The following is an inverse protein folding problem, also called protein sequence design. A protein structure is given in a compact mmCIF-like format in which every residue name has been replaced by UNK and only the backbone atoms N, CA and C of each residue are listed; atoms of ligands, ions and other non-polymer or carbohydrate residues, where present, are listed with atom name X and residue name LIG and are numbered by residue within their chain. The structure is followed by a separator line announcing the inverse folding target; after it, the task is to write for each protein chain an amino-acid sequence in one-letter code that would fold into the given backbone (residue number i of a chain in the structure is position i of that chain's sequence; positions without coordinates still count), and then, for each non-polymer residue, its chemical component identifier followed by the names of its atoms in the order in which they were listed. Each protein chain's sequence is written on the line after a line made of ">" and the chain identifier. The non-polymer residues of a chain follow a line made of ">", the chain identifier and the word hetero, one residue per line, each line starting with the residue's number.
data_IF_178442318917
#
_entry.id   IF_178442318917
#
_cell.length_a   1.000
_cell.length_b   1.000
_cell.length_c   1.000
_cell.angle_alpha   90.00
_cell.angle_beta   90.00
_cell.angle_gamma   90.00
#
_symmetry.space_group_name_H-M   'P 1'
#
loop_
_entity.id
_entity.type
_entity.pdbx_description
1 polymer ?
#
# COMPACT_ATOMS: atom_id res chain seq x y z
N UNK A 1 10.08 -7.73 -2.80
CA UNK A 1 8.45 -7.90 -2.13
C UNK A 1 7.38 -7.00 -2.92
N UNK A 2 6.04 -6.82 -2.88
CA UNK A 2 5.52 -6.04 -3.60
C UNK A 2 4.69 -5.29 -2.48
N UNK A 3 4.73 -3.58 -2.24
CA UNK A 3 4.05 -2.74 -0.91
C UNK A 3 3.05 -1.78 -2.25
N UNK A 4 1.90 -2.53 -1.18
CA UNK A 4 0.91 -1.33 -1.73
C UNK A 4 0.36 -0.58 -0.66
N UNK A 5 0.78 0.84 -0.55
CA UNK A 5 0.56 1.40 0.36
C UNK A 5 -1.10 1.70 -0.04
N UNK A 6 -2.09 2.33 0.76
CA UNK A 6 -3.23 2.44 0.69
C UNK A 6 -3.56 3.37 2.45
N UNK A 7 -4.83 4.46 2.31
CA UNK A 7 -5.42 4.71 3.41
C UNK A 7 -5.56 4.55 4.17
N UNK A 8 -6.56 3.53 4.84
CA UNK A 8 -7.46 3.13 5.87
C UNK A 8 -8.34 2.80 5.21
N UNK A 9 -9.01 1.76 5.97
CA UNK A 9 -10.11 0.47 5.78
C UNK A 9 -11.53 1.34 5.73
N UNK A 10 -11.68 2.14 5.57
CA UNK A 10 -13.17 2.54 5.43
C UNK A 10 -12.67 3.28 4.31
N UNK A 11 -11.84 3.34 3.59
CA UNK A 11 -11.38 4.07 2.37
C UNK A 11 -12.44 3.43 1.31
N UNK A 12 -13.33 4.49 0.34
CA UNK A 12 -13.92 4.22 -1.13
C UNK A 12 -12.96 3.29 -1.96
N UNK A 13 -12.04 4.46 -2.30
CA UNK A 13 -11.03 3.37 -3.49
C UNK A 13 -10.44 2.53 -3.23
N UNK A 14 -9.76 2.16 -1.94
CA UNK A 14 -9.16 1.79 -1.05
C UNK A 14 -10.19 0.05 -0.97
N UNK A 15 -11.26 0.27 -0.87
CA UNK A 15 -11.97 -1.23 -0.92
C UNK A 15 -12.31 -1.39 -2.33
N UNK A 16 -11.91 -1.13 -3.55
CA UNK A 16 -12.13 -1.17 -4.74
C UNK A 16 -10.40 -1.73 -5.19
N UNK A 17 -9.55 -1.27 -4.40
CA UNK A 17 -8.22 -1.64 -5.14
C UNK A 17 -8.08 -2.68 -4.72
N UNK A 18 -8.18 -3.15 -3.19
CA UNK A 18 -7.41 -3.93 -2.68
C UNK A 18 -7.50 -5.52 -2.88
N UNK A 19 -9.07 -5.58 -3.33
CA UNK A 19 -9.88 -6.98 -3.66
C UNK A 19 -9.13 -7.40 -5.33
N UNK A 20 -9.41 -5.86 -6.00
CA UNK A 20 -8.23 -6.09 -7.46
C UNK A 20 -7.17 -6.60 -7.34
N UNK A 21 -6.02 -6.12 -6.60
CA UNK A 21 -4.74 -7.13 -6.12
C UNK A 21 -4.88 -7.98 -5.20
N UNK A 22 -5.70 -8.28 -5.14
CA UNK A 22 -5.75 -9.80 -4.55
C UNK A 22 -6.36 -10.49 -5.15
N UNK A 23 -7.05 -10.17 -6.64
CA UNK A 23 -6.99 -11.15 -8.10
C UNK A 23 -6.31 -11.23 -8.72
N UNK A 24 -5.73 -10.28 -9.25
CA UNK A 24 -4.58 -9.51 -9.89
C UNK A 24 -3.04 -9.67 -9.74
N UNK A 25 -2.58 -9.76 -8.45
CA UNK A 25 -1.06 -9.61 -8.09
C UNK A 25 -1.15 -11.42 -6.89
N UNK A 26 -1.60 -11.15 -6.30
CA UNK A 26 -1.60 -12.17 -5.40
C UNK A 26 -1.52 -13.72 -5.71
N UNK A 27 -2.02 -13.98 -6.47
CA UNK A 27 -1.60 -15.80 -6.82
C UNK A 27 -0.14 -15.84 -7.35
N UNK A 28 0.00 -14.75 -8.55
CA UNK A 28 1.76 -14.72 -8.72
C UNK A 28 2.51 -14.44 -8.46
N UNK A 29 2.15 -13.62 -7.51
CA UNK A 29 3.00 -13.27 -6.75
C UNK A 29 3.73 -14.48 -5.62
N UNK A 30 2.40 -15.03 -5.13
CA UNK A 30 2.62 -16.33 -4.42
C UNK A 30 3.35 -17.26 -4.90
N UNK A 31 2.97 -18.03 -6.21
CA UNK A 31 3.44 -18.78 -7.01
C UNK A 31 5.20 -18.27 -7.54
N UNK A 32 5.29 -16.82 -7.34
CA UNK A 32 7.13 -16.89 -7.64
C UNK A 32 7.94 -16.49 -6.05
N UNK A 33 6.79 -16.89 -4.91
CA UNK A 33 7.60 -16.56 -3.25
C UNK A 33 7.48 -15.43 -3.01
N UNK A 34 6.91 -14.20 -3.86
CA UNK A 34 6.99 -12.68 -3.80
C UNK A 34 5.94 -12.34 -2.79
N UNK A 35 6.16 -11.54 -1.51
CA UNK A 35 5.63 -11.55 -0.65
C UNK A 35 4.37 -10.21 -1.52
N UNK A 36 3.02 -10.32 -1.10
CA UNK A 36 2.34 -8.80 -1.35
C UNK A 36 1.39 -8.31 -0.05
N UNK A 37 1.84 -6.95 0.22
CA UNK A 37 1.68 -6.61 1.55
C UNK A 37 0.94 -4.79 1.15
N UNK A 38 -0.45 -5.00 1.59
CA UNK A 38 -1.27 -3.79 2.04
C UNK A 38 -0.58 -3.00 2.84
N UNK A 39 -0.09 -1.77 2.88
CA UNK A 39 0.85 -0.49 4.10
C UNK A 39 -0.61 0.26 4.04
N UNK A 40 -0.85 0.66 5.67
CA UNK A 40 -1.58 1.55 5.75
C UNK A 40 -1.29 2.19 7.53
N UNK A 41 -1.23 3.42 7.58
CA UNK A 41 -1.06 4.45 8.50
C UNK A 41 -2.09 3.79 9.97
N UNK A 42 -3.16 3.44 9.48
CA UNK A 42 -4.12 2.67 10.10
C UNK A 42 -3.54 1.53 11.53
N UNK A 43 -3.84 2.20 12.43
CA UNK A 43 -3.68 1.08 13.64
C UNK A 43 -3.71 -0.25 13.32
N UNK A 44 -2.96 -1.46 14.22
CA UNK A 44 -3.26 -2.51 13.69
C UNK A 44 -4.99 -3.12 13.97
N UNK A 45 -5.38 -2.66 14.86
CA UNK A 45 -6.75 -3.82 15.48
C UNK A 45 -7.76 -2.69 14.36
N UNK A 46 -7.59 -1.73 13.89
CA UNK A 46 -8.76 -1.45 12.81
C UNK A 46 -8.52 -2.02 11.66
N UNK A 47 -7.14 -2.39 10.82
CA UNK A 47 -6.61 -2.98 9.92
C UNK A 47 -7.30 -3.93 9.46
N UNK A 48 -7.56 -5.31 10.44
CA UNK A 48 -8.68 -6.23 10.49
C UNK A 48 -9.94 -5.91 9.64
N UNK A 49 -10.68 -4.85 9.90
CA UNK A 49 -11.59 -4.61 8.94
C UNK A 49 -11.72 -4.63 7.57
N UNK A 50 -10.85 -4.31 6.87
CA UNK A 50 -10.60 -4.18 5.39
C UNK A 50 -10.30 -5.59 5.13
N UNK A 51 -9.15 -6.74 6.17
CA UNK A 51 -8.57 -7.91 5.77
C UNK A 51 -10.20 -8.84 5.50
N UNK A 52 -10.90 -8.65 6.60
CA UNK A 52 -11.86 -9.62 6.72
C UNK A 52 -13.54 -9.47 5.99
N UNK A 53 -13.16 -8.08 5.77
CA UNK A 53 -14.64 -7.52 4.68
C UNK A 53 -14.15 -8.10 3.89
N UNK A 54 -12.99 -8.16 2.85
CA UNK A 54 -12.69 -8.57 1.47
C UNK A 54 -12.01 -10.25 1.48
N UNK A 55 -11.92 -10.57 2.84
CA UNK A 55 -11.33 -12.18 2.81
C UNK A 55 -9.74 -11.98 1.85
N UNK A 56 -9.16 -10.57 2.49
CA UNK A 56 -8.26 -10.81 1.91
C UNK A 56 -6.59 -11.59 2.71
N UNK A 57 -6.36 -12.42 1.29
CA UNK A 57 -4.93 -13.49 1.97
C UNK A 57 -3.79 -12.78 1.80
N UNK A 58 -3.67 -11.43 0.88
CA UNK A 58 -2.39 -10.82 0.95
C UNK A 58 -2.23 -10.45 2.36
N UNK A 59 -0.99 -10.01 2.87
CA UNK A 59 -0.45 -8.96 3.48
C UNK A 59 -0.96 -7.62 4.61
N UNK A 60 -1.78 -7.45 5.30
CA UNK A 60 -2.03 -6.20 5.32
C UNK A 60 -1.08 -5.47 6.99
N UNK A 61 -0.45 -4.67 6.72
CA UNK A 61 0.15 -3.92 7.78
C UNK A 61 0.17 -2.42 8.07
N UNK A 62 0.09 -2.23 9.58
CA UNK A 62 0.52 -0.57 9.85
C UNK A 62 1.61 -0.19 9.40
N UNK A 63 1.76 1.00 9.33
CA UNK A 63 3.17 1.92 8.97
C UNK A 63 3.03 2.56 10.59
N UNK A 64 3.11 2.62 11.37
CA UNK A 64 2.59 3.38 12.66
C UNK A 64 3.58 4.88 12.40
N UNK A 65 2.97 6.18 12.70
CA UNK A 65 3.12 7.50 12.27
C UNK A 65 3.54 7.98 11.26
N UNK A 66 3.18 7.23 10.36
CA UNK A 66 3.65 7.22 8.17
C UNK A 66 4.93 7.31 8.54
N UNK A 67 5.76 6.00 9.20
CA UNK A 67 7.29 6.48 9.15
C UNK A 67 7.69 5.81 7.46
N UNK A 68 7.53 4.75 7.27
CA UNK A 68 8.17 4.70 6.43
C UNK A 68 7.40 5.25 5.00
N UNK A 69 6.04 5.67 4.84
CA UNK A 69 5.33 6.74 3.87
C UNK A 69 6.25 8.18 3.80
N UNK A 70 6.62 8.22 5.32
CA UNK A 70 7.37 9.69 4.99
C UNK A 70 8.48 9.68 4.67
N UNK A 71 9.32 8.56 4.87
CA UNK A 71 10.87 8.00 4.05
C UNK A 71 10.53 7.95 2.90
N UNK A 72 9.66 7.38 2.31
CA UNK A 72 9.56 7.27 0.70
C UNK A 72 9.20 8.72 0.03
N UNK A 73 9.21 9.91 0.77
CA UNK A 73 8.18 10.93 0.45
C UNK A 73 6.96 10.58 -0.38
N UNK A 74 6.12 9.60 0.15
CA UNK A 74 4.81 9.33 -0.77
C UNK A 74 3.70 9.87 0.27
N UNK A 75 3.61 10.98 1.26
CA UNK A 75 2.66 11.36 2.25
C UNK A 75 2.22 12.87 1.21
N UNK A 76 0.90 13.26 1.30
CA UNK A 76 0.32 14.43 1.36
C UNK A 76 -0.78 14.73 2.86
N UNK A 77 -0.57 16.01 2.67
CA UNK A 77 -1.30 17.11 4.23
C UNK A 77 -2.21 17.13 3.77
N UNK A 78 -3.49 16.89 4.30
CA UNK A 78 -4.77 17.56 4.35
C UNK A 78 -4.66 19.43 3.94
N UNK A 79 -5.30 20.12 2.98
CA UNK A 79 -5.14 21.28 3.20
C UNK A 79 -6.32 21.83 4.05
N UNK A 80 -6.26 23.32 4.38
CA UNK A 80 -7.52 23.77 5.23
C UNK A 80 -8.89 23.27 5.27
N UNK A 81 -9.13 23.59 3.47
CA UNK A 81 -10.55 23.13 2.98
C UNK A 81 -10.83 21.52 3.80
N UNK A 82 -9.93 20.95 3.16
CA UNK A 82 -9.78 19.14 3.43
C UNK A 82 -10.27 19.22 5.05
N UNK A 83 -9.90 19.35 5.71
CA UNK A 83 -9.30 19.70 7.26
C UNK A 83 -10.73 19.68 7.82
N UNK A 84 -11.39 21.31 7.33
CA UNK A 84 -12.73 21.64 7.76
C UNK A 84 -13.26 20.85 7.24
N UNK A 85 -13.83 20.30 6.34
CA UNK A 85 -14.90 19.22 5.49
C UNK A 85 -14.95 18.12 6.45
N UNK A 86 -13.47 17.53 6.53
CA UNK A 86 -13.42 16.20 7.51
C UNK A 86 -14.17 16.70 9.51
N UNK A 87 -13.71 17.66 9.63
CA UNK A 87 -14.30 17.80 11.28
C UNK A 87 -15.87 18.02 11.11
N UNK A 88 -16.20 18.92 9.98
CA UNK A 88 -17.49 19.09 9.94
C UNK A 88 -18.57 18.02 9.66
N UNK A 89 -18.10 16.87 9.26
CA UNK A 89 -18.71 15.24 9.46
C UNK A 89 -17.72 14.06 10.10
N UNK A 90 -17.36 15.30 11.81
CA UNK A 90 -16.90 14.59 12.74
C UNK A 90 -16.00 13.11 12.08
N UNK A 91 -15.08 13.46 11.27
CA UNK A 91 -14.41 12.43 11.11
C UNK A 91 -13.06 13.20 10.86
N UNK A 92 -12.39 13.73 12.21
CA UNK A 92 -10.90 13.94 11.67
C UNK A 92 -9.63 12.50 11.53
N UNK A 93 -9.19 12.85 10.28
CA UNK A 93 -7.97 11.98 9.81
C UNK A 93 -7.08 11.21 10.49
N UNK A 94 -6.46 11.80 11.94
CA UNK A 94 -5.84 11.44 12.48
C UNK A 94 -6.40 10.21 13.79
N UNK A 95 -7.30 10.85 13.95
CA UNK A 95 -8.20 9.65 14.32
C UNK A 95 -8.57 8.36 14.11
N UNK A 96 -9.15 8.40 12.75
CA UNK A 96 -9.63 7.30 12.01
C UNK A 96 -8.00 6.41 11.58
N UNK A 97 -7.09 7.16 11.24
CA UNK A 97 -5.26 5.83 11.06
C UNK A 97 -5.43 5.68 12.32
N UNK A 98 -5.29 6.61 13.68
CA UNK A 98 -4.73 6.84 15.06
C UNK A 98 -3.24 7.30 15.04
N UNK A 99 -2.92 8.00 14.35
CA UNK A 99 -1.77 8.99 14.03
C UNK A 99 -2.17 10.17 14.79
N UNK A 100 -2.79 10.54 15.04
CA UNK A 100 -3.21 12.45 15.49
C UNK A 100 -2.88 13.15 14.70
N UNK A 101 -2.35 12.77 13.20
CA UNK A 101 -1.64 13.65 12.14
C UNK A 101 -2.93 13.60 10.90
N UNK A 102 -2.53 14.96 10.40
CA UNK A 102 -3.40 15.32 9.23
C UNK A 102 -2.63 14.88 7.61
N UNK A 103 -1.98 13.55 7.51
CA UNK A 103 -0.91 12.93 6.67
C UNK A 103 -1.70 11.63 6.16
N UNK A 104 -1.56 11.48 5.08
CA UNK A 104 -2.43 10.21 4.07
C UNK A 104 -1.11 9.52 3.14
N UNK A 105 -0.84 8.33 3.24
CA UNK A 105 -0.11 8.46 2.06
C UNK A 105 -0.94 8.09 0.67
N UNK A 106 -0.10 8.81 -0.37
CA UNK A 106 -0.66 8.83 -2.05
C UNK A 106 -0.68 7.16 -1.83
N UNK A 107 -1.45 6.99 -3.09
CA UNK A 107 -1.83 5.75 -3.49
C UNK A 107 -0.36 5.16 -4.24
N UNK A 108 0.63 4.20 -4.10
CA UNK A 108 1.65 4.10 -4.14
C UNK A 108 1.84 2.65 -4.48
N UNK A 109 2.56 1.77 -5.02
CA UNK A 109 2.97 0.60 -5.42
C UNK A 109 4.30 0.60 -5.00
N UNK A 110 5.07 -0.12 -5.15
CA UNK A 110 6.58 -0.55 -4.69
C UNK A 110 7.07 -1.78 -4.81
N UNK A 111 7.83 -2.32 -5.90
CA UNK A 111 8.40 -3.53 -5.95
C UNK A 111 9.91 -3.40 -5.25
N UNK A 112 10.67 -4.03 -4.27
CA UNK A 112 11.39 -3.93 -3.46
C UNK A 112 12.23 -5.07 -3.74
N UNK A 113 13.53 -5.39 -4.11
CA UNK A 113 14.15 -6.53 -4.35
C UNK A 113 15.28 -7.32 -2.86
N UNK A 114 15.79 -8.39 -2.82
CA UNK A 114 16.70 -8.61 -1.82
C UNK A 114 17.17 -7.91 -0.95
N UNK A 115 18.08 -6.75 -1.80
CA UNK A 115 19.02 -6.31 -1.45
C UNK A 115 18.09 -4.84 -0.61
N UNK A 116 17.13 -4.47 -0.85
CA UNK A 116 16.62 -3.58 -0.44
C UNK A 116 16.39 -2.47 -1.72
N UNK A 117 16.87 -2.50 -2.60
CA UNK A 117 16.54 -1.98 -3.78
C UNK A 117 15.19 -1.58 -4.03
N UNK A 118 15.01 -0.85 -4.93
CA UNK A 118 13.75 -0.13 -5.24
C UNK A 118 13.55 -0.70 -6.86
N UNK A 119 13.14 -1.30 -7.17
CA UNK A 119 12.64 -2.48 -8.70
C UNK A 119 11.95 -1.44 -9.49
N UNK A 120 10.31 -0.79 -9.19
CA UNK A 120 9.87 -0.23 -9.41
C UNK A 120 9.17 0.72 -8.68
N UNK A 121 8.63 1.63 -8.96
CA UNK A 121 7.84 2.85 -7.56
C UNK A 121 6.60 3.16 -8.80
N UNK A 122 5.60 3.51 -8.71
CA UNK A 122 4.58 4.58 -9.12
C UNK A 122 3.85 4.98 -7.72
N UNK A 123 3.53 6.58 -8.24
CA UNK A 123 2.85 7.33 -7.13
C UNK A 123 1.82 7.99 -7.75
N UNK A 124 0.23 8.16 -7.09
CA UNK A 124 -0.21 8.60 -7.74
C UNK A 124 -0.87 10.12 -6.62
N UNK A 125 -0.60 10.78 -7.26
CA UNK A 125 -1.20 12.28 -6.37
C UNK A 125 -2.84 12.61 -6.04
N UNK A 126 -3.28 11.52 -7.40
CA UNK A 126 -4.96 11.30 -7.50
C UNK A 126 -5.23 10.11 -6.69
N UNK A 127 -5.88 10.39 -5.45
CA UNK A 127 -6.50 9.50 -4.63
C UNK A 127 -7.53 8.04 -5.20
N UNK A 128 -7.69 8.59 -6.37
CA UNK A 128 -8.57 7.74 -7.11
C UNK A 128 -7.84 7.25 -8.14
N UNK A 129 -6.87 7.12 -8.61
CA UNK A 129 -5.66 6.72 -9.65
C UNK A 129 -5.13 5.95 -9.07
N UNK A 130 -4.97 4.67 -9.44
CA UNK A 130 -4.36 3.19 -9.07
C UNK A 130 -3.68 2.48 -10.40
N UNK A 131 -1.94 2.32 -9.69
CA UNK A 131 -1.34 1.37 -10.58
C UNK A 131 -1.82 -0.21 -11.28
N UNK A 132 -1.98 0.08 -12.50
CA UNK A 132 -2.33 -1.20 -12.78
C UNK A 132 -1.56 -2.86 -12.27
N UNK A 133 -2.11 -3.77 -12.61
CA UNK A 133 -1.37 -4.97 -11.90
C UNK A 133 -0.16 -5.57 -13.22
N UNK A 134 -0.60 -5.19 -14.31
CA UNK A 134 0.45 -6.13 -15.08
C UNK A 134 1.65 -5.05 -15.13
N UNK A 135 2.06 -4.18 -14.83
CA UNK A 135 3.17 -3.32 -14.92
C UNK A 135 3.84 -4.08 -13.34
N UNK A 136 3.35 -4.14 -12.52
CA UNK A 136 3.89 -4.47 -11.42
C UNK A 136 4.71 -5.69 -11.32
N UNK A 137 3.35 -6.91 -12.03
CA UNK A 137 4.17 -8.57 -12.48
C UNK A 137 5.64 -8.19 -13.31
N UNK A 138 5.63 -7.65 -14.37
CA UNK A 138 6.59 -7.84 -15.44
C UNK A 138 7.87 -6.79 -14.71
N UNK A 139 7.32 -6.09 -13.47
CA UNK A 139 8.69 -5.33 -12.64
C UNK A 139 9.73 -6.54 -11.64
N UNK A 140 8.45 -7.24 -11.33
CA UNK A 140 8.81 -8.76 -10.55
C UNK A 140 9.54 -9.74 -11.42
N UNK A 141 9.20 -10.21 -12.05
CA UNK A 141 9.56 -11.06 -13.05
C UNK A 141 10.77 -10.67 -13.82
N UNK A 142 10.89 -9.53 -14.26
CA UNK A 142 12.40 -8.78 -14.67
C UNK A 142 13.37 -9.07 -13.63
N UNK A 143 12.99 -8.59 -12.31
CA UNK A 143 13.50 -8.30 -11.29
C UNK A 143 14.52 -9.66 -10.73
N UNK A 144 13.45 -10.88 -11.09
CA UNK A 144 13.93 -12.47 -11.08
C UNK A 144 14.76 -13.15 -11.83
N UNK A 145 14.34 -12.34 -13.11
CA UNK A 145 15.34 -12.88 -14.46
C UNK A 145 16.73 -12.30 -14.18
N UNK A 146 17.24 -11.37 -13.33
CA UNK A 146 17.92 -10.85 -13.18
C UNK A 146 18.87 -11.05 -12.34
N UNK A 147 18.44 -11.91 -11.34
CA UNK A 147 19.29 -12.28 -9.98
C UNK A 147 20.06 -13.68 -10.74
N UNK A 148 21.47 -13.54 -10.48
CA UNK A 148 22.69 -14.63 -11.01
C UNK A 148 22.15 -15.65 -9.89
N UNK A 149 22.27 -16.84 -10.62
CA UNK A 149 21.67 -18.61 -10.11
C UNK A 149 22.87 -18.57 -9.26
N UNK A 150 22.66 -18.65 -8.07
CA UNK A 150 23.52 -18.91 -6.38
C UNK A 150 23.75 -20.14 -7.06
N UNK A 151 24.81 -20.48 -7.95
CA UNK A 151 25.45 -21.98 -7.72
C UNK A 151 26.16 -21.97 -6.18
N UNK A 152 24.96 -23.35 -5.23
CA UNK A 152 26.02 -23.82 -4.30
C UNK A 152 26.94 -24.79 -4.76
N UNK A 153 28.21 -24.50 -4.74
CA UNK A 153 29.20 -25.44 -4.91
C UNK A 153 29.19 -26.45 -3.84
#
# INVERSE_FOLDING_TARGET
>A
AVLVFFRFAGCPACNIALPYYERQLYPRLRELGVPLVAVSPQVPERLVEIKTRHNLQLLVASDPDNNLGRRLGILYSFDEASRNAALAKGNPIGETTGTGTWELPQPTVVVIARDGSVAFVEVSPDWLVRTEAEPVLQAVERLLAQQPVQLAI
#
